data_IF_990123940820
#
_entry.id   IF_990123940820
#
_cell.length_a   1.000
_cell.length_b   1.000
_cell.length_c   1.000
_cell.angle_alpha   90.00
_cell.angle_beta   90.00
_cell.angle_gamma   90.00
#
_symmetry.space_group_name_H-M   'P 1'
#
loop_
_entity.id
_entity.type
_entity.pdbx_description
1 polymer ?
#
# COMPACT_ATOMS: atom_id res chain seq x y z
N UNK A 1 -24.03 5.74 -7.20
CA UNK A 1 -23.01 5.54 -6.45
C UNK A 1 -22.27 6.50 -7.02
N UNK A 2 -20.97 7.01 -5.45
CA UNK A 2 -20.07 7.88 -5.63
C UNK A 2 -18.85 7.31 -5.88
N UNK A 3 -18.30 7.52 -7.00
CA UNK A 3 -16.90 6.87 -7.43
C UNK A 3 -16.16 7.70 -7.05
N UNK A 4 -14.90 7.18 -6.07
CA UNK A 4 -13.69 8.09 -5.45
C UNK A 4 -12.74 8.46 -6.76
N UNK A 5 -12.24 9.01 -7.15
CA UNK A 5 -11.32 9.59 -8.15
C UNK A 5 -9.83 9.61 -7.54
N UNK A 6 -9.36 8.91 -8.62
CA UNK A 6 -7.57 8.99 -8.08
C UNK A 6 -7.02 9.88 -8.02
N UNK A 7 -6.78 11.33 -8.84
CA UNK A 7 -6.49 12.44 -9.00
C UNK A 7 -6.79 13.44 -8.12
N UNK A 8 -8.30 13.62 -7.34
CA UNK A 8 -8.72 13.79 -6.19
C UNK A 8 -7.96 13.48 -4.59
N UNK A 9 -7.33 11.85 -4.95
CA UNK A 9 -6.69 11.09 -3.54
C UNK A 9 -5.01 11.57 -3.63
N UNK A 10 -4.59 11.87 -4.95
CA UNK A 10 -3.27 12.30 -4.63
C UNK A 10 -2.72 13.60 -4.54
N UNK A 11 -3.77 15.05 -4.95
CA UNK A 11 -4.67 15.88 -3.81
C UNK A 11 -4.60 16.08 -2.72
N UNK A 12 -5.20 15.43 -1.87
CA UNK A 12 -5.90 15.38 -0.78
C UNK A 12 -4.27 14.73 0.24
N UNK A 13 -3.30 13.96 -0.63
CA UNK A 13 -2.29 13.17 0.08
C UNK A 13 -1.43 14.00 0.10
N UNK A 14 -0.83 14.87 -0.89
CA UNK A 14 -0.34 16.35 -1.04
C UNK A 14 -0.76 17.14 0.08
N UNK A 15 -1.52 17.58 -0.06
CA UNK A 15 -1.96 18.51 0.95
C UNK A 15 -1.99 17.86 2.54
N UNK A 16 -2.44 17.03 2.74
CA UNK A 16 -2.11 16.24 4.24
C UNK A 16 -0.47 16.30 4.67
N UNK A 17 0.28 15.76 3.53
CA UNK A 17 1.76 15.87 3.69
C UNK A 17 2.41 16.99 3.66
N UNK A 18 1.61 17.99 3.11
CA UNK A 18 1.85 19.81 3.91
C UNK A 18 1.64 19.93 4.85
N UNK A 19 0.29 19.65 5.73
CA UNK A 19 0.13 19.66 6.92
C UNK A 19 1.05 19.40 7.73
N UNK A 20 0.95 18.14 7.51
CA UNK A 20 2.12 17.38 8.58
C UNK A 20 3.26 17.88 8.60
N UNK A 21 3.91 18.48 7.43
CA UNK A 21 5.12 18.88 7.39
C UNK A 21 5.17 20.28 8.10
N UNK A 22 4.14 21.04 7.67
CA UNK A 22 4.32 22.40 8.77
C UNK A 22 4.34 22.30 10.11
N UNK A 23 3.36 21.45 10.39
CA UNK A 23 3.20 21.30 12.01
C UNK A 23 3.77 20.29 12.72
N UNK A 24 5.12 19.35 11.93
CA UNK A 24 5.96 18.34 12.23
C UNK A 24 6.97 19.21 13.59
N UNK A 25 7.44 18.76 14.65
CA UNK A 25 8.64 19.09 15.46
C UNK A 25 9.83 18.89 15.29
N UNK A 26 9.66 18.33 13.67
CA UNK A 26 10.92 17.64 12.76
C UNK A 26 11.35 18.68 11.52
N UNK A 27 12.71 18.71 11.57
CA UNK A 27 13.52 19.79 10.88
C UNK A 27 14.82 18.44 9.78
N UNK A 28 14.87 18.82 8.76
CA UNK A 28 16.00 18.17 7.95
C UNK A 28 17.03 18.63 7.95
N UNK A 29 17.74 17.49 8.51
CA UNK A 29 19.17 17.55 8.64
C UNK A 29 20.10 17.16 7.04
N UNK A 30 19.69 16.49 6.59
CA UNK A 30 19.75 16.65 4.99
C UNK A 30 19.25 17.25 4.00
N UNK A 31 19.91 18.30 2.94
CA UNK A 31 19.75 19.50 2.47
C UNK A 31 18.64 18.93 0.79
N UNK A 32 17.50 19.33 1.03
CA UNK A 32 16.86 18.64 -0.12
C UNK A 32 17.21 19.23 -1.71
N UNK A 33 17.96 18.39 -2.19
CA UNK A 33 18.79 18.49 -4.03
C UNK A 33 17.36 19.50 -4.63
N UNK A 34 17.99 20.46 -5.29
CA UNK A 34 17.21 21.14 -6.53
C UNK A 34 16.75 20.44 -7.28
N UNK A 35 16.98 19.18 -7.73
CA UNK A 35 16.68 18.20 -8.50
C UNK A 35 16.01 17.22 -8.19
N UNK A 36 15.84 17.08 -7.25
CA UNK A 36 14.98 16.05 -6.78
C UNK A 36 13.64 17.02 -6.06
N UNK A 37 13.64 18.05 -6.05
CA UNK A 37 12.26 19.08 -5.87
C UNK A 37 11.86 18.90 -7.41
N UNK A 38 13.01 19.45 -8.56
CA UNK A 38 11.91 19.60 -9.46
C UNK A 38 11.86 18.68 -10.43
N UNK A 39 12.28 17.19 -9.82
CA UNK A 39 11.61 15.69 -10.39
C UNK A 39 10.40 15.47 -10.03
N UNK A 40 9.83 15.56 -8.24
CA UNK A 40 9.01 15.12 -7.87
C UNK A 40 7.88 16.41 -8.16
N UNK A 41 7.78 17.25 -8.42
CA UNK A 41 7.09 18.68 -8.88
C UNK A 41 6.43 18.72 -10.32
N UNK A 42 7.58 17.87 -11.56
CA UNK A 42 7.68 17.41 -12.14
C UNK A 42 7.04 16.17 -12.14
N UNK A 43 6.74 15.35 -11.46
CA UNK A 43 6.11 13.88 -11.64
C UNK A 43 5.08 14.18 -11.32
N UNK A 44 4.58 15.45 -10.59
CA UNK A 44 2.80 15.65 -10.23
C UNK A 44 2.38 16.48 -11.14
N UNK A 45 3.23 17.28 -12.21
CA UNK A 45 2.40 17.93 -13.01
C UNK A 45 1.85 17.34 -14.00
N UNK A 46 2.86 16.71 -14.59
CA UNK A 46 2.83 15.49 -15.92
C UNK A 46 1.68 14.41 -15.31
N UNK A 47 1.64 13.52 -13.98
CA UNK A 47 0.52 12.88 -13.73
C UNK A 47 -0.52 13.28 -13.66
N UNK A 48 -0.96 14.57 -13.36
CA UNK A 48 -2.56 15.25 -13.46
C UNK A 48 -2.17 15.94 -15.47
N UNK A 49 -1.46 15.97 -15.62
CA UNK A 49 -1.58 16.46 -17.13
C UNK A 49 -1.85 14.98 -17.79
N UNK A 50 -1.70 14.30 -17.69
CA UNK A 50 -1.99 12.96 -18.22
C UNK A 50 -3.12 12.12 -18.03
N UNK A 51 -3.30 12.13 -16.82
CA UNK A 51 -4.92 11.88 -16.13
C UNK A 51 -5.70 13.22 -16.73
N UNK A 52 -5.71 14.60 -16.87
CA UNK A 52 -6.72 15.53 -17.77
C UNK A 52 -6.56 14.63 -19.33
N UNK A 53 -5.43 14.78 -19.92
CA UNK A 53 -5.75 13.54 -21.33
C UNK A 53 -6.62 13.11 -21.55
N UNK A 54 -6.06 11.81 -20.74
CA UNK A 54 -6.94 10.33 -19.97
C UNK A 54 -8.63 10.83 -20.53
N UNK A 55 -8.54 12.16 -19.55
CA UNK A 55 -10.27 12.87 -19.45
C UNK A 55 -10.63 13.25 -20.44
N UNK A 56 -9.86 13.58 -21.40
CA UNK A 56 -10.79 14.24 -22.90
C UNK A 56 -10.61 13.26 -23.97
N UNK A 57 -10.68 12.14 -23.97
CA UNK A 57 -10.38 11.28 -25.05
C UNK A 57 -11.57 10.34 -24.95
N UNK A 58 -12.23 10.92 -26.20
CA UNK A 58 -13.48 9.89 -26.49
C UNK A 58 -13.35 8.53 -26.45
N UNK A 59 -14.16 7.39 -25.95
CA UNK A 59 -14.49 6.72 -25.85
C UNK A 59 -15.04 5.45 -27.21
N UNK A 60 -14.40 4.65 -27.68
CA UNK A 60 -15.46 4.00 -28.32
C UNK A 60 -16.45 3.02 -27.42
N UNK A 61 -17.23 2.72 -28.16
CA UNK A 61 -18.26 2.07 -27.19
C UNK A 61 -18.18 0.68 -26.87
N UNK A 62 -18.00 0.01 -26.10
CA UNK A 62 -17.92 -0.85 -25.27
C UNK A 62 -19.68 -1.04 -24.94
N UNK A 63 -19.43 -2.60 -26.09
CA UNK A 63 -21.44 -3.36 -25.15
C UNK A 63 -21.67 -3.36 -24.03
N UNK A 64 -22.48 -2.72 -22.97
CA UNK A 64 -23.15 -3.06 -21.87
C UNK A 64 -23.45 -4.28 -21.94
N UNK A 65 -22.47 -5.50 -21.33
CA UNK A 65 -23.17 -6.57 -20.91
C UNK A 65 -23.96 -6.74 -19.67
N UNK A 66 -25.17 -6.49 -19.64
CA UNK A 66 -26.20 -6.49 -18.81
C UNK A 66 -26.89 -7.40 -18.45
N UNK A 67 -25.98 -8.68 -17.78
CA UNK A 67 -26.31 -9.86 -17.50
C UNK A 67 -26.64 -10.38 -15.95
N UNK A 68 -27.36 -9.90 -15.47
CA UNK A 68 -28.46 -9.96 -14.01
C UNK A 68 -28.08 -11.76 -13.73
N UNK A 69 -28.32 -12.53 -14.59
CA UNK A 69 -29.34 -13.97 -14.55
C UNK A 69 -27.33 -14.81 -14.40
N UNK A 70 -26.16 -14.09 -14.46
CA UNK A 70 -25.05 -14.85 -14.32
C UNK A 70 -24.59 -14.39 -13.26
N UNK A 71 -24.70 -13.59 -12.48
CA UNK A 71 -24.10 -13.26 -11.54
C UNK A 71 -23.63 -14.00 -10.46
N UNK A 72 -24.43 -14.89 -9.90
CA UNK A 72 -24.86 -16.05 -8.60
C UNK A 72 -23.05 -16.92 -9.26
N UNK A 73 -23.21 -17.46 -10.44
CA UNK A 73 -22.50 -18.48 -10.92
C UNK A 73 -20.99 -17.88 -10.93
N UNK A 74 -20.78 -16.43 -11.47
CA UNK A 74 -19.78 -15.56 -11.47
C UNK A 74 -19.32 -15.67 -10.38
N UNK A 75 -19.97 -14.95 -8.89
CA UNK A 75 -19.73 -15.14 -7.84
C UNK A 75 -19.26 -16.43 -7.39
N UNK A 76 -19.41 -17.39 -7.17
CA UNK A 76 -18.95 -18.83 -7.07
C UNK A 76 -17.51 -19.26 -7.88
N UNK A 77 -17.69 -18.82 -8.69
CA UNK A 77 -16.55 -18.67 -9.75
C UNK A 77 -15.02 -17.61 -8.69
N UNK A 78 -15.28 -16.41 -8.70
CA UNK A 78 -14.33 -15.66 -8.01
C UNK A 78 -14.33 -15.88 -6.40
N UNK A 79 -15.09 -16.85 -5.93
CA UNK A 79 -15.12 -17.44 -4.67
C UNK A 79 -14.21 -18.48 -4.40
N UNK A 80 -14.33 -19.21 -5.61
CA UNK A 80 -13.89 -20.77 -5.88
C UNK A 80 -11.99 -20.57 -5.73
N UNK A 81 -11.85 -19.20 -6.95
CA UNK A 81 -10.36 -18.87 -6.63
C UNK A 81 -10.06 -18.08 -5.70
N UNK A 82 -10.61 -17.67 -4.86
CA UNK A 82 -10.23 -16.82 -4.04
C UNK A 82 -9.74 -17.63 -2.63
N UNK A 83 -10.65 -18.81 -2.60
CA UNK A 83 -10.21 -20.19 -1.91
C UNK A 83 -9.01 -20.67 -2.76
N UNK A 84 -8.64 -21.21 -3.58
CA UNK A 84 -8.05 -21.33 -4.40
C UNK A 84 -6.24 -20.35 -4.20
N UNK A 85 -6.61 -19.67 -4.30
CA UNK A 85 -5.14 -18.41 -3.84
C UNK A 85 -5.30 -19.15 -2.44
N UNK A 86 -5.94 -18.73 -1.58
CA UNK A 86 -5.46 -19.23 -0.15
C UNK A 86 -4.88 -20.83 -0.08
N UNK A 87 -5.06 -21.02 -0.82
CA UNK A 87 -4.14 -23.01 -0.76
C UNK A 87 -3.05 -22.78 -1.54
N UNK A 88 -2.52 -21.94 -2.82
CA UNK A 88 -1.83 -21.58 -3.07
C UNK A 88 -0.47 -20.81 -1.87
N UNK A 89 -0.65 -19.94 -1.48
CA UNK A 89 -0.16 -19.39 -0.33
C UNK A 89 0.28 -19.62 0.42
N UNK A 90 -0.56 -21.10 1.05
CA UNK A 90 -0.59 -21.78 2.53
C UNK A 90 0.67 -22.87 1.74
N UNK A 91 0.45 -23.63 0.36
CA UNK A 91 1.44 -24.20 0.05
C UNK A 91 2.47 -23.73 0.38
N UNK A 92 2.76 -22.69 -0.72
CA UNK A 92 3.75 -22.04 -1.12
C UNK A 92 5.07 -21.93 0.25
N UNK A 93 3.69 -21.10 1.10
CA UNK A 93 4.39 -20.89 2.52
C UNK A 93 4.93 -21.48 3.59
N UNK A 94 4.09 -22.36 3.97
CA UNK A 94 4.36 -23.33 4.51
C UNK A 94 4.78 -24.85 4.44
N UNK A 95 4.47 -24.98 2.70
CA UNK A 95 5.00 -26.10 2.76
C UNK A 95 6.08 -26.51 2.09
N UNK A 96 6.30 -25.47 0.96
CA UNK A 96 7.72 -25.52 0.16
C UNK A 96 8.36 -24.88 0.73
N UNK A 97 8.61 -23.29 1.12
CA UNK A 97 9.23 -22.41 2.21
C UNK A 97 9.28 -23.03 3.43
N UNK A 98 8.87 -23.86 3.98
CA UNK A 98 8.78 -23.97 5.42
C UNK A 98 8.65 -22.78 7.00
N UNK A 99 7.79 -21.83 6.47
CA UNK A 99 7.62 -20.75 7.36
C UNK A 99 6.88 -21.81 8.19
N UNK A 100 6.66 -20.97 9.88
CA UNK A 100 6.13 -22.07 10.95
C UNK A 100 5.09 -21.04 12.12
N UNK A 101 4.29 -21.65 12.40
CA UNK A 101 3.81 -20.50 13.09
C UNK A 101 4.33 -20.36 15.32
N UNK A 102 5.10 -21.78 15.40
CA UNK A 102 5.58 -21.48 16.18
C UNK A 102 7.19 -20.60 16.07
N UNK A 103 7.61 -20.42 15.12
CA UNK A 103 8.79 -19.50 14.51
C UNK A 103 8.54 -17.92 14.81
N UNK A 104 9.05 -16.95 15.20
CA UNK A 104 8.88 -15.56 15.41
C UNK A 104 9.31 -14.96 13.66
N UNK A 105 8.45 -14.13 14.14
CA UNK A 105 7.88 -13.12 12.69
C UNK A 105 9.38 -12.65 11.81
N UNK A 106 10.49 -12.34 12.95
CA UNK A 106 11.24 -12.18 12.01
C UNK A 106 12.37 -13.52 11.42
N UNK A 107 12.37 -14.39 12.24
CA UNK A 107 13.00 -16.22 11.32
C UNK A 107 12.22 -16.35 10.03
N UNK A 108 10.63 -16.46 10.62
CA UNK A 108 10.06 -16.36 9.32
C UNK A 108 9.71 -16.00 8.23
N UNK A 109 10.35 -14.23 8.49
CA UNK A 109 10.78 -13.67 7.23
C UNK A 109 12.13 -13.75 6.36
N UNK A 110 13.04 -14.31 7.77
CA UNK A 110 14.57 -15.02 6.93
C UNK A 110 14.67 -16.12 6.23
N UNK A 111 13.83 -17.02 6.32
CA UNK A 111 13.21 -18.28 6.14
C UNK A 111 12.40 -17.74 4.32
N UNK A 112 11.74 -17.02 4.23
CA UNK A 112 11.21 -16.91 2.88
C UNK A 112 11.92 -15.67 2.33
N UNK A 113 12.69 -14.88 2.76
CA UNK A 113 13.88 -14.28 1.85
C UNK A 113 15.15 -15.06 1.22
N UNK A 114 15.52 -15.98 2.18
CA UNK A 114 16.31 -17.07 1.62
C UNK A 114 15.92 -18.39 0.94
N UNK A 115 14.42 -18.40 0.87
CA UNK A 115 13.96 -19.50 -0.29
C UNK A 115 13.56 -18.68 -1.40
N UNK A 116 13.89 -19.97 -2.51
CA UNK A 116 13.52 -19.38 -4.34
C UNK A 116 12.18 -19.35 -4.18
N UNK A 117 11.18 -18.38 -4.67
CA UNK A 117 9.83 -18.31 -4.48
C UNK A 117 9.40 -19.30 -5.67
N UNK A 118 8.29 -19.58 -5.51
CA UNK A 118 8.06 -20.79 -5.96
C UNK A 118 6.75 -20.11 -7.22
N UNK A 119 6.48 -20.98 -8.44
CA UNK A 119 5.42 -20.87 -9.33
C UNK A 119 4.18 -20.25 -8.36
N UNK A 120 3.82 -21.59 -8.20
CA UNK A 120 2.30 -21.43 -7.16
C UNK A 120 2.70 -19.98 -6.00
N UNK A 121 3.25 -20.00 -5.41
CA UNK A 121 3.62 -18.96 -4.73
C UNK A 121 2.82 -17.10 -5.75
N UNK A 122 3.55 -17.40 -6.50
CA UNK A 122 3.57 -16.06 -7.89
C UNK A 122 2.20 -16.22 -8.12
N UNK A 123 1.23 -17.18 -8.60
CA UNK A 123 0.28 -17.73 -9.04
C UNK A 123 -0.49 -17.25 -8.52
N UNK A 124 -0.63 -18.08 -6.37
CA UNK A 124 -1.48 -17.48 -5.96
C UNK A 124 -1.66 -16.10 -5.38
N UNK A 125 -0.47 -15.02 -5.37
CA UNK A 125 -0.16 -13.85 -4.96
C UNK A 125 -1.26 -12.95 -5.71
N UNK A 126 -0.83 -12.93 -6.77
CA UNK A 126 -2.13 -12.42 -8.66
C UNK A 126 -3.01 -13.20 -8.51
N UNK A 127 -3.77 -13.94 -7.98
CA UNK A 127 -4.95 -14.68 -7.98
C UNK A 127 -6.12 -14.14 -6.73
N UNK A 128 -4.68 -13.29 -5.25
CA UNK A 128 -5.30 -13.03 -3.98
C UNK A 128 -6.76 -12.48 -4.21
N UNK A 129 -5.93 -10.94 -5.08
CA UNK A 129 -6.91 -10.38 -5.57
C UNK A 129 -8.49 -10.18 -6.05
N UNK A 130 -8.92 -11.70 -5.85
CA UNK A 130 -10.11 -11.95 -5.96
C UNK A 130 -10.99 -11.67 -4.62
N UNK A 131 -10.04 -11.89 -3.65
CA UNK A 131 -10.95 -11.46 -2.48
C UNK A 131 -11.39 -10.16 -2.38
N UNK A 132 -11.09 -9.58 -2.93
CA UNK A 132 -11.31 -7.75 -3.07
C UNK A 132 -12.42 -7.96 -3.81
N UNK A 133 -12.19 -8.17 -4.84
CA UNK A 133 -13.44 -8.70 -6.20
C UNK A 133 -14.35 -8.94 -5.73
N UNK A 134 -14.86 -10.26 -5.10
CA UNK A 134 -15.75 -10.87 -4.63
C UNK A 134 -16.09 -10.69 -3.25
N UNK A 135 -15.58 -9.87 -2.22
CA UNK A 135 -16.30 -9.14 -1.58
C UNK A 135 -17.30 -7.55 -2.22
N UNK A 136 -16.55 -7.05 -2.98
CA UNK A 136 -17.53 -6.50 -3.72
C UNK A 136 -18.44 -6.63 -4.43
N UNK A 137 -18.31 -7.62 -5.26
CA UNK A 137 -19.23 -8.72 -5.82
C UNK A 137 -20.32 -9.26 -4.65
N UNK A 138 -20.12 -9.38 -3.79
CA UNK A 138 -21.15 -9.35 -2.60
C UNK A 138 -21.99 -8.18 -2.56
N UNK A 139 -21.49 -7.45 -2.51
CA UNK A 139 -22.75 -6.05 -2.05
C UNK A 139 -23.20 -5.72 -3.47
N UNK A 140 -22.40 -5.27 -4.69
CA UNK A 140 -22.59 -5.09 -6.16
C UNK A 140 -23.97 -5.73 -6.20
N UNK A 141 -24.27 -7.21 -6.15
CA UNK A 141 -25.44 -8.27 -6.66
C UNK A 141 -26.41 -8.22 -5.34
N UNK A 142 -26.09 -7.65 -4.41
CA UNK A 142 -26.92 -7.53 -3.18
C UNK A 142 -27.18 -9.15 -2.49
N UNK A 143 -26.27 -9.53 -2.41
CA UNK A 143 -26.39 -11.47 -1.91
C UNK A 143 -26.72 -10.98 -0.21
N UNK A 144 -27.93 -11.74 -0.10
CA UNK A 144 -28.54 -11.76 1.50
C UNK A 144 -27.79 -13.22 2.12
N UNK A 145 -26.61 -14.00 1.76
CA UNK A 145 -26.77 -15.18 2.49
C UNK A 145 -25.31 -14.27 3.29
N UNK A 146 -25.79 -14.60 4.83
CA UNK A 146 -24.73 -14.39 5.56
C UNK A 146 -23.16 -15.54 5.43
N UNK A 147 -23.43 -16.62 5.26
CA UNK A 147 -22.15 -17.26 5.44
C UNK A 147 -21.28 -17.30 3.92
N UNK A 148 -22.02 -16.42 3.14
CA UNK A 148 -20.54 -15.70 2.19
C UNK A 148 -20.37 -14.89 2.52
N UNK A 149 -20.71 -14.06 3.23
CA UNK A 149 -19.91 -12.62 3.82
C UNK A 149 -18.98 -13.35 4.97
N UNK A 150 -19.49 -13.50 5.40
CA UNK A 150 -18.34 -14.69 6.71
C UNK A 150 -16.97 -15.51 5.69
N UNK A 151 -17.63 -15.82 4.68
CA UNK A 151 -16.68 -16.44 3.53
C UNK A 151 -15.68 -15.40 3.34
N UNK A 152 -16.21 -14.75 2.75
CA UNK A 152 -15.08 -13.44 2.44
C UNK A 152 -14.24 -12.77 3.24
N UNK A 153 -15.04 -12.38 4.79
CA UNK A 153 -13.86 -12.47 6.03
C UNK A 153 -12.93 -13.20 6.56
N UNK A 154 -13.26 -14.10 6.36
CA UNK A 154 -12.22 -15.73 7.03
C UNK A 154 -10.97 -15.54 5.52
N UNK A 155 -11.38 -15.13 4.46
CA UNK A 155 -10.61 -14.86 3.26
C UNK A 155 -9.34 -13.87 3.46
N UNK A 156 -10.00 -12.97 3.68
CA UNK A 156 -9.25 -11.54 4.06
C UNK A 156 -8.38 -11.84 5.71
N UNK A 157 -9.01 -12.61 6.26
CA UNK A 157 -8.49 -12.28 7.70
C UNK A 157 -7.02 -13.48 7.45
N UNK A 158 -7.50 -14.70 6.87
CA UNK A 158 -6.10 -15.70 5.96
C UNK A 158 -5.08 -14.35 5.66
N UNK A 159 -5.17 -13.69 4.61
CA UNK A 159 -3.94 -12.76 4.53
C UNK A 159 -3.48 -11.76 5.71
N UNK A 160 -3.94 -11.52 6.24
CA UNK A 160 -3.65 -10.38 7.48
C UNK A 160 -3.04 -11.25 8.24
N UNK A 161 -3.53 -12.61 8.59
CA UNK A 161 -3.08 -13.58 9.46
C UNK A 161 -1.60 -13.82 9.40
N UNK A 162 -1.66 -14.06 7.61
CA UNK A 162 -0.18 -14.73 7.05
C UNK A 162 0.68 -13.33 6.83
N UNK A 163 0.44 -12.14 6.80
CA UNK A 163 1.11 -10.80 7.08
C UNK A 163 1.69 -10.95 8.39
N UNK A 164 0.64 -10.56 9.34
CA UNK A 164 1.36 -10.66 10.77
C UNK A 164 2.58 -11.89 10.99
N UNK A 165 2.29 -13.43 10.78
CA UNK A 165 3.38 -14.20 10.60
C UNK A 165 4.78 -14.12 10.37
N UNK A 166 4.72 -13.15 9.10
CA UNK A 166 5.67 -12.34 8.07
C UNK A 166 6.35 -11.19 9.30
N UNK A 167 5.88 -10.36 9.88
CA UNK A 167 5.84 -9.63 10.72
C UNK A 167 6.04 -8.01 9.61
N UNK A 168 5.06 -8.30 8.78
CA UNK A 168 4.75 -6.98 7.88
C UNK A 168 3.14 -6.39 8.45
N UNK A 169 3.54 -5.38 9.12
CA UNK A 169 2.13 -4.76 9.48
C UNK A 169 1.54 -3.43 8.53
N UNK A 170 2.30 -3.09 7.27
CA UNK A 170 1.41 -2.07 6.50
C UNK A 170 0.76 -3.06 5.66
N UNK A 171 0.89 -4.06 4.93
CA UNK A 171 -0.07 -5.03 4.20
C UNK A 171 -1.80 -5.21 4.73
N UNK A 172 -1.68 -5.72 5.84
CA UNK A 172 -3.30 -5.62 6.74
C UNK A 172 -3.78 -4.50 7.00
N UNK A 173 -3.12 -3.34 7.01
CA UNK A 173 -3.23 -1.69 7.59
C UNK A 173 -4.41 -1.38 5.71
N UNK A 174 -3.22 -1.86 4.79
CA UNK A 174 -3.94 -1.32 3.43
C UNK A 174 -5.45 -2.15 3.09
N UNK A 175 -4.88 -3.36 3.62
CA UNK A 175 -6.38 -4.08 3.60
C UNK A 175 -7.80 -4.05 3.86
N UNK A 176 -7.25 -3.22 4.73
CA UNK A 176 -8.43 -2.95 6.10
C UNK A 176 -8.82 -1.30 5.47
N UNK A 177 -8.28 -0.61 5.03
CA UNK A 177 -8.58 0.32 4.19
C UNK A 177 -8.83 0.42 2.98
N UNK A 178 -8.90 -0.59 2.53
CA UNK A 178 -9.63 -0.98 0.99
C UNK A 178 -10.83 -1.84 1.16
N UNK A 179 -11.29 -2.74 2.08
CA UNK A 179 -12.36 -3.38 2.81
C UNK A 179 -13.28 -2.18 3.04
N UNK A 180 -13.28 -0.89 3.73
CA UNK A 180 -13.56 0.04 4.63
C UNK A 180 -13.83 0.76 3.39
N UNK A 181 -13.13 1.25 2.27
CA UNK A 181 -13.72 1.96 0.53
C UNK A 181 -14.34 1.33 0.31
N UNK A 182 -14.61 0.00 0.42
CA UNK A 182 -15.82 -0.77 -0.43
C UNK A 182 -16.89 -0.67 0.52
N UNK A 183 -16.93 -0.93 1.34
CA UNK A 183 -18.13 -0.70 2.61
C UNK A 183 -18.53 1.04 2.34
N UNK A 184 -17.82 2.08 2.18
CA UNK A 184 -18.11 3.34 1.93
C UNK A 184 -18.74 3.60 0.53
N UNK A 185 -18.21 3.07 -0.44
CA UNK A 185 -18.86 2.78 -1.85
C UNK A 185 -20.40 2.09 -1.65
N UNK A 186 -21.14 1.45 -1.15
CA UNK A 186 -21.94 1.05 -1.03
C UNK A 186 -22.88 1.33 0.07
N UNK A 187 -22.38 2.37 1.14
CA UNK A 187 -23.10 3.17 1.75
C UNK A 187 -23.57 2.35 2.93
N UNK A 188 -22.76 0.79 3.38
CA UNK A 188 -23.06 0.01 4.27
C UNK A 188 -22.61 0.38 5.93
N UNK A 189 -21.46 1.33 5.40
CA UNK A 189 -21.05 2.06 6.77
C UNK A 189 -21.32 3.66 6.37
N UNK A 190 -22.17 4.43 7.33
CA UNK A 190 -21.90 5.91 7.24
C UNK A 190 -21.49 6.26 8.66
N UNK A 191 -20.02 6.90 8.30
CA UNK A 191 -19.41 7.63 9.32
C UNK A 191 -20.45 9.03 9.46
N UNK A 192 -21.20 8.73 11.25
CA UNK A 192 -21.96 9.41 11.62
C UNK A 192 -20.53 10.45 12.39
N UNK A 193 -20.76 11.82 12.98
CA UNK A 193 -19.79 12.23 13.49
C UNK A 193 -19.27 11.59 14.87
N UNK A 194 -20.77 10.88 15.71
CA UNK A 194 -20.31 10.91 16.86
C UNK A 194 -19.44 9.12 16.43
N UNK A 195 -19.13 8.67 15.74
CA UNK A 195 -18.95 7.19 15.94
C UNK A 195 -17.28 7.63 15.12
N UNK A 196 -16.76 8.83 14.50
CA UNK A 196 -16.18 9.05 14.29
C UNK A 196 -15.07 9.83 15.26
N UNK A 197 -16.14 10.16 16.58
CA UNK A 197 -15.37 10.94 17.53
C UNK A 197 -15.17 9.44 18.73
N UNK A 198 -15.74 8.33 18.89
CA UNK A 198 -15.34 7.62 19.72
C UNK A 198 -14.40 6.95 18.85
N UNK A 199 -14.35 6.21 17.56
CA UNK A 199 -12.81 5.56 16.55
C UNK A 199 -11.83 6.39 16.87
N UNK A 200 -11.90 8.24 17.10
CA UNK A 200 -10.96 9.03 17.18
C UNK A 200 -10.35 8.31 18.61
N UNK A 201 -11.05 8.89 19.83
CA UNK A 201 -10.30 8.18 21.18
C UNK A 201 -10.28 6.99 21.32
N UNK A 202 -10.82 6.29 20.90
CA UNK A 202 -10.31 4.26 20.96
C UNK A 202 -8.96 4.37 19.86
N UNK A 203 -9.04 5.10 19.09
CA UNK A 203 -7.45 5.10 17.81
C UNK A 203 -6.10 5.88 19.19
N UNK A 204 -6.46 7.01 19.44
CA UNK A 204 -5.78 7.70 20.06
C UNK A 204 -5.60 6.85 21.23
N UNK A 205 -6.12 6.20 22.43
CA UNK A 205 -5.77 5.18 23.25
C UNK A 205 -5.14 3.93 22.98
N UNK A 206 -5.39 3.46 21.66
CA UNK A 206 -4.88 2.18 21.54
C UNK A 206 -3.27 2.84 20.75
N UNK A 207 -3.08 4.16 19.93
CA UNK A 207 -1.73 4.98 19.84
C UNK A 207 -0.82 5.04 21.20
N UNK A 208 -1.13 5.18 22.32
CA UNK A 208 -0.95 5.74 23.80
C UNK A 208 0.02 4.26 23.74
N UNK A 209 -1.27 3.15 23.75
CA UNK A 209 -0.92 1.73 24.49
C UNK A 209 0.37 1.50 23.67
N UNK A 210 0.23 1.13 22.62
CA UNK A 210 1.53 0.99 21.04
C UNK A 210 2.67 1.51 21.58
N UNK A 211 2.83 2.95 21.92
CA UNK A 211 3.69 3.99 22.02
C UNK A 211 4.29 3.50 23.11
N UNK A 212 3.53 3.22 23.95
CA UNK A 212 3.78 2.64 25.89
C UNK A 212 4.86 1.62 25.61
N UNK A 213 4.14 0.68 24.78
CA UNK A 213 4.51 -0.75 24.68
C UNK A 213 6.33 -0.73 24.34
N UNK A 214 6.57 0.21 23.27
CA UNK A 214 7.85 0.38 22.79
C UNK A 214 8.65 0.99 23.95
N UNK A 215 8.27 2.20 24.17
CA UNK A 215 9.13 2.49 25.71
C UNK A 215 9.44 1.81 26.36
N UNK A 216 8.04 0.89 27.04
CA UNK A 216 8.67 -0.36 27.95
C UNK A 216 10.06 -1.46 27.38
N UNK A 217 9.63 -1.54 25.66
CA UNK A 217 10.79 -2.73 25.86
C UNK A 217 12.15 -1.55 25.43
N UNK A 218 11.93 -0.37 25.24
CA UNK A 218 12.98 0.58 25.34
C UNK A 218 13.73 0.26 26.29
N UNK A 219 13.52 0.71 27.67
CA UNK A 219 13.50 1.02 29.12
C UNK A 219 14.73 -0.50 29.20
N UNK A 220 14.05 -1.77 29.06
CA UNK A 220 15.03 -2.96 29.08
C UNK A 220 16.33 -3.15 28.41
N UNK A 221 16.19 -1.88 27.30
CA UNK A 221 18.08 -1.78 27.10
C UNK A 221 18.44 -0.60 27.30
N UNK A 222 17.72 0.59 27.67
CA UNK A 222 18.61 1.87 28.15
C UNK A 222 18.34 2.23 29.75
N UNK A 223 17.69 1.44 30.02
CA UNK A 223 17.82 1.40 31.75
C UNK A 223 16.90 2.61 32.22
N UNK A 224 16.67 3.42 31.52
CA UNK A 224 15.74 4.58 31.77
C UNK A 224 14.98 4.96 30.68
N UNK A 225 13.68 5.55 31.27
CA UNK A 225 12.02 6.06 30.26
C UNK A 225 12.86 7.37 29.48
N UNK A 226 13.78 8.08 30.38
CA UNK A 226 14.40 9.62 29.52
C UNK A 226 14.93 8.90 28.62
N UNK A 227 16.12 7.99 28.89
CA UNK A 227 17.04 7.71 27.99
C UNK A 227 16.00 6.82 26.84
N UNK A 228 15.14 6.03 27.21
CA UNK A 228 14.68 5.62 25.94
C UNK A 228 13.78 6.40 24.99
N UNK A 229 13.31 7.61 25.49
CA UNK A 229 12.79 8.41 25.13
C UNK A 229 13.80 9.15 24.09
N UNK A 230 14.70 9.35 24.62
CA UNK A 230 15.86 10.26 23.66
C UNK A 230 16.35 9.59 23.03
N UNK A 231 16.37 8.23 22.82
CA UNK A 231 17.33 7.07 22.10
C UNK A 231 16.20 6.38 20.80
N UNK A 232 14.80 6.84 21.32
CA UNK A 232 13.79 6.47 20.45
C UNK A 232 13.49 7.79 19.17
N UNK A 233 13.68 9.07 19.56
CA UNK A 233 13.36 10.58 19.37
C UNK A 233 14.81 10.61 18.46
N UNK A 234 15.71 10.39 18.99
CA UNK A 234 17.48 10.71 17.95
C UNK A 234 17.66 9.01 17.23
N UNK A 235 17.76 8.35 17.50
CA UNK A 235 18.44 6.94 17.04
C UNK A 235 17.32 6.02 16.22
N UNK A 236 16.07 6.27 16.10
CA UNK A 236 15.10 5.66 15.37
C UNK A 236 15.51 5.70 13.91
N UNK A 237 15.80 4.82 13.27
CA UNK A 237 16.24 4.73 11.82
C UNK A 237 15.59 5.40 10.93
N UNK A 238 14.11 6.05 10.98
CA UNK A 238 13.06 6.65 9.99
C UNK A 238 13.78 8.33 10.52
N UNK A 239 15.05 8.48 11.04
CA UNK A 239 15.82 9.89 11.70
C UNK A 239 16.74 10.01 11.57
N UNK A 240 17.55 9.13 10.12
CA UNK A 240 18.32 9.19 10.16
C UNK A 240 18.93 10.44 9.22
N UNK A 241 17.68 10.84 8.63
CA UNK A 241 18.34 12.42 7.69
C UNK A 241 16.74 13.77 8.64
N UNK A 242 16.53 13.17 9.57
CA UNK A 242 15.62 14.03 10.16
C UNK A 242 15.66 14.16 11.58
N UNK A 243 15.28 15.34 12.22
CA UNK A 243 15.94 15.83 13.32
C UNK A 243 14.70 16.22 14.15
N UNK A 244 14.16 15.68 15.33
CA UNK A 244 13.31 16.41 16.15
C UNK A 244 14.05 17.34 16.99
N UNK A 245 13.43 18.75 16.96
CA UNK A 245 13.76 20.28 17.45
C UNK A 245 14.09 19.65 19.09
N UNK A 246 14.88 20.14 19.50
CA UNK A 246 15.99 20.19 20.75
C UNK A 246 14.71 20.27 21.84
N UNK A 247 13.87 21.99 21.15
CA UNK A 247 13.29 22.34 22.44
C UNK A 247 11.77 21.37 22.56
N UNK A 248 11.71 20.98 21.26
CA UNK A 248 10.16 20.10 21.27
C UNK A 248 10.79 18.31 22.16
N UNK A 249 11.73 18.06 22.21
CA UNK A 249 12.69 16.83 23.08
C UNK A 249 12.42 17.17 24.49
N UNK A 250 13.03 18.84 24.56
CA UNK A 250 12.72 19.31 26.38
C UNK A 250 11.45 19.16 26.13
N UNK A 251 10.41 20.00 25.93
CA UNK A 251 9.53 19.65 26.15
C UNK A 251 8.34 18.65 26.49
N UNK A 252 8.93 17.48 26.00
CA UNK A 252 8.81 16.11 25.85
C UNK A 252 9.30 15.37 27.40
N UNK A 253 10.28 15.46 27.36
CA UNK A 253 11.30 15.12 28.50
C UNK A 253 10.10 15.29 29.97
N UNK A 254 10.04 16.95 29.94
CA UNK A 254 9.13 17.56 30.69
C UNK A 254 7.69 17.32 31.76
N UNK A 255 7.35 16.59 30.67
CA UNK A 255 5.79 15.68 30.34
C UNK A 255 5.85 15.01 31.79
N UNK A 256 4.87 15.19 32.52
CA UNK A 256 4.86 14.42 34.14
C UNK A 256 4.23 13.07 34.24
N UNK A 257 3.20 13.65 33.19
CA UNK A 257 2.18 12.47 32.91
C UNK A 257 2.95 11.22 31.67
N UNK A 258 3.06 9.96 32.41
CA UNK A 258 3.38 8.72 31.45
C UNK A 258 2.30 8.88 30.08
N UNK A 259 1.67 8.66 29.95
CA UNK A 259 0.36 8.59 29.08
C UNK A 259 0.65 9.96 28.20
N UNK A 260 0.36 11.17 28.25
CA UNK A 260 0.75 12.59 27.52
C UNK A 260 2.26 12.62 27.11
N UNK A 261 2.72 12.00 27.74
CA UNK A 261 4.79 11.52 27.13
C UNK A 261 4.82 10.59 26.25
N UNK A 262 3.85 9.76 26.47
CA UNK A 262 3.86 8.36 25.00
C UNK A 262 2.83 9.05 24.05
N UNK A 263 1.97 9.87 24.47
CA UNK A 263 1.37 10.28 23.15
C UNK A 263 2.04 11.10 22.17
N UNK A 264 2.76 12.38 23.17
CA UNK A 264 3.68 12.91 22.01
C UNK A 264 5.15 12.39 21.42
N UNK A 265 5.72 11.46 22.18
CA UNK A 265 6.68 10.62 21.58
C UNK A 265 6.21 9.82 20.55
N UNK A 266 4.89 9.37 20.32
CA UNK A 266 4.22 8.36 19.16
C UNK A 266 4.48 9.69 18.40
N UNK A 267 3.86 10.18 18.78
CA UNK A 267 2.91 11.70 17.60
C UNK A 267 4.35 12.24 16.47
N UNK A 268 5.33 12.39 17.75
CA UNK A 268 6.77 12.86 16.72
C UNK A 268 7.50 11.89 16.27
N UNK A 269 7.11 10.31 16.20
CA UNK A 269 7.69 9.54 15.74
C UNK A 269 7.06 9.30 14.15
N UNK A 270 5.84 9.11 14.52
CA UNK A 270 4.79 9.17 13.17
C UNK A 270 5.08 10.44 12.47
N UNK A 271 5.53 11.47 13.19
CA UNK A 271 5.65 12.39 11.95
C UNK A 271 7.10 12.22 11.25
N UNK A 272 8.05 11.63 11.86
CA UNK A 272 9.46 11.19 11.44
C UNK A 272 9.33 10.03 10.27
N UNK A 273 8.74 9.15 10.89
CA UNK A 273 8.19 8.23 9.91
C UNK A 273 7.09 8.73 8.55
N UNK A 274 6.20 9.37 8.72
CA UNK A 274 5.47 10.02 7.55
C UNK A 274 6.11 11.20 6.25
N UNK A 275 7.48 11.66 7.17
CA UNK A 275 8.08 12.86 6.07
C UNK A 275 9.05 12.76 6.57
N UNK A 276 9.83 11.78 6.28
CA UNK A 276 11.62 11.11 5.88
C UNK A 276 11.69 10.81 4.03
N UNK A 277 10.64 10.29 3.86
CA UNK A 277 10.36 9.82 2.24
C UNK A 277 11.15 10.80 1.26
N UNK A 278 10.51 12.03 1.13
CA UNK A 278 11.10 13.27 0.64
C UNK A 278 12.62 13.08 0.61
N UNK A 279 12.96 13.18 1.99
CA UNK A 279 14.51 13.36 2.05
C UNK A 279 15.24 12.10 1.93
N UNK A 280 14.70 10.87 2.01
CA UNK A 280 15.34 9.88 1.36
C UNK A 280 15.05 9.69 -0.27
N UNK A 281 14.21 10.54 -0.56
CA UNK A 281 14.37 10.73 -2.08
C UNK A 281 15.62 11.82 -3.15
N UNK A 282 15.47 12.67 -2.14
CA UNK A 282 16.73 13.41 -2.67
C UNK A 282 17.65 12.49 -2.14
N UNK A 283 17.70 12.30 -1.23
CA UNK A 283 19.39 11.52 -1.00
C UNK A 283 19.44 10.06 -2.27
N UNK A 284 18.85 9.53 -2.41
CA UNK A 284 18.23 9.00 -3.21
C UNK A 284 19.30 9.29 -4.64
N UNK A 285 18.44 10.29 -5.19
CA UNK A 285 18.71 10.97 -6.62
C UNK A 285 20.46 11.39 -6.66
N UNK A 286 20.45 11.89 -5.45
CA UNK A 286 22.05 12.42 -5.11
C UNK A 286 23.15 11.38 -5.52
N UNK A 287 22.66 10.04 -4.89
CA UNK A 287 23.85 9.07 -4.58
C UNK A 287 23.55 7.51 -5.44
N UNK A 288 22.55 8.24 -6.47
CA UNK A 288 21.68 6.66 -7.08
C UNK A 288 22.83 6.62 -8.73
N UNK A 289 24.14 5.91 -8.44
CA UNK A 289 24.83 5.99 -9.74
C UNK A 289 24.80 4.61 -10.92
N UNK A 290 23.54 4.01 -10.10
CA UNK A 290 23.51 2.90 -10.94
C UNK A 290 22.80 2.79 -12.15
N UNK A 291 22.73 1.68 -13.36
CA UNK A 291 22.05 2.00 -14.44
C UNK A 291 20.46 1.92 -14.04
N UNK A 292 19.51 2.45 -14.89
CA UNK A 292 18.40 2.14 -14.84
C UNK A 292 18.06 0.71 -15.00
N UNK A 293 16.60 0.58 -13.90
CA UNK A 293 16.26 -0.91 -13.68
C UNK A 293 15.26 -1.54 -14.89
N UNK A 294 14.68 -0.25 -15.78
CA UNK A 294 13.30 -0.25 -16.58
C UNK A 294 12.51 -1.12 -16.26
N UNK A 295 11.94 -1.02 -15.58
CA UNK A 295 10.42 -1.46 -14.83
C UNK A 295 11.12 -2.80 -13.75
N UNK A 296 12.24 -3.45 -13.67
CA UNK A 296 12.63 -4.44 -13.24
C UNK A 296 12.66 -4.61 -11.78
N UNK A 297 12.51 -3.10 -10.81
CA UNK A 297 12.27 -3.21 -9.62
C UNK A 297 10.99 -2.55 -9.11
N UNK A 298 10.42 -1.83 -9.79
CA UNK A 298 8.29 -1.68 -9.55
C UNK A 298 7.70 -3.02 -9.94
N UNK A 299 8.25 -3.36 -11.22
CA UNK A 299 7.33 -3.97 -11.35
C UNK A 299 8.17 -6.02 -11.30
N UNK A 300 8.71 -5.76 -10.36
CA UNK A 300 9.77 -7.17 -9.70
C UNK A 300 9.16 -8.07 -10.31
N UNK A 301 7.62 -8.65 -9.70
CA UNK A 301 7.05 -9.69 -10.10
C UNK A 301 6.53 -10.31 -11.71
N UNK A 302 6.87 -9.11 -12.56
CA UNK A 302 7.27 -9.71 -14.12
C UNK A 302 8.09 -10.13 -14.49
N UNK A 303 9.30 -9.52 -14.17
CA UNK A 303 10.51 -9.66 -13.78
C UNK A 303 10.93 -11.03 -13.62
N UNK A 304 10.66 -11.40 -11.92
CA UNK A 304 10.36 -12.48 -11.94
C UNK A 304 9.77 -13.95 -12.01
N UNK A 305 8.44 -13.51 -12.40
CA UNK A 305 7.55 -14.52 -13.80
C UNK A 305 8.73 -15.34 -14.27
N UNK A 306 8.82 -14.42 -15.26
CA UNK A 306 9.61 -14.67 -16.34
C UNK A 306 10.99 -15.18 -16.48
N UNK A 307 11.82 -14.80 -15.42
CA UNK A 307 12.80 -15.50 -15.15
C UNK A 307 12.40 -17.30 -14.15
N UNK A 308 11.76 -17.13 -13.79
CA UNK A 308 11.60 -18.55 -13.25
C UNK A 308 10.99 -19.48 -14.23
N UNK A 309 10.19 -19.13 -14.96
CA UNK A 309 9.68 -19.87 -16.25
C UNK A 309 10.84 -20.15 -16.84
N UNK A 310 11.10 -19.20 -17.57
CA UNK A 310 12.73 -19.45 -18.44
C UNK A 310 13.95 -20.46 -17.60
N UNK A 311 13.75 -21.01 -16.67
CA UNK A 311 14.81 -21.63 -15.49
C UNK A 311 15.94 -20.71 -15.01
N UNK A 312 16.13 -19.53 -15.02
CA UNK A 312 16.64 -18.22 -14.54
C UNK A 312 16.10 -18.28 -12.70
N UNK A 313 17.24 -18.49 -11.73
CA UNK A 313 17.16 -18.08 -10.35
C UNK A 313 16.69 -16.11 -10.47
N UNK A 314 16.00 -15.62 -9.36
CA UNK A 314 15.60 -14.80 -9.14
C UNK A 314 16.24 -14.31 -7.77
N UNK A 315 17.31 -13.55 -7.92
CA UNK A 315 17.97 -12.54 -6.40
C UNK A 315 17.70 -11.20 -6.80
N UNK A 316 16.38 -10.54 -6.34
CA UNK A 316 16.83 -8.82 -6.26
C UNK A 316 17.60 -8.39 -5.28
N UNK A 317 18.95 -8.44 -5.37
CA UNK A 317 19.71 -7.96 -5.01
C UNK A 317 19.61 -6.29 -4.53
N UNK A 318 19.42 -5.76 -3.62
CA UNK A 318 19.32 -4.26 -3.65
C UNK A 318 20.51 -3.89 -3.43
N UNK A 319 21.99 -4.41 -3.72
CA UNK A 319 22.91 -3.97 -3.34
C UNK A 319 23.29 -2.42 -3.88
N UNK A 320 22.68 -2.27 -5.47
CA UNK A 320 22.17 -0.50 -6.13
C UNK A 320 21.92 0.18 -5.94
N UNK A 321 20.95 0.16 -4.85
CA UNK A 321 20.54 1.25 -3.95
C UNK A 321 20.97 1.93 -2.63
N UNK A 322 21.42 3.23 -2.48
CA UNK A 322 22.28 3.86 -1.50
C UNK A 322 22.04 3.16 -0.22
N UNK A 323 21.19 3.06 -0.08
CA UNK A 323 20.38 2.94 1.62
C UNK A 323 19.01 1.02 1.62
N UNK A 324 19.44 0.10 1.41
CA UNK A 324 18.66 -1.16 1.50
C UNK A 324 17.90 -0.79 2.91
N UNK A 325 16.32 -1.08 2.61
CA UNK A 325 15.59 -1.51 3.70
C UNK A 325 14.79 0.11 3.87
N UNK A 326 15.40 1.13 3.43
CA UNK A 326 14.99 2.42 3.22
C UNK A 326 13.38 2.59 2.92
N UNK A 327 12.48 3.21 3.61
CA UNK A 327 11.28 3.61 2.39
C UNK A 327 11.53 5.33 1.72
N UNK A 328 11.39 5.55 0.52
CA UNK A 328 11.53 6.89 -0.44
C UNK A 328 9.81 6.88 -0.72
N UNK A 329 9.68 8.14 -1.66
CA UNK A 329 8.30 8.71 -2.25
C UNK A 329 8.26 7.21 -3.32
N UNK A 330 6.57 7.29 -3.40
CA UNK A 330 6.30 6.27 -5.11
C UNK A 330 7.34 6.70 -6.18
N UNK A 331 7.73 8.08 -6.17
CA UNK A 331 8.80 8.50 -6.80
C UNK A 331 10.05 8.08 -6.81
N UNK A 332 10.40 7.62 -5.91
CA UNK A 332 11.79 6.66 -5.51
C UNK A 332 11.83 5.75 -6.18
N UNK A 333 11.12 4.82 -5.93
CA UNK A 333 11.52 3.50 -7.08
C UNK A 333 10.92 3.73 -8.62
N UNK A 334 10.22 4.78 -8.87
CA UNK A 334 10.25 4.48 -10.70
C UNK A 334 11.46 5.19 -10.70
N UNK A 335 12.04 6.14 -9.79
CA UNK A 335 13.43 6.88 -10.30
C UNK A 335 14.23 5.86 -10.67
N UNK A 336 14.89 4.80 -9.59
CA UNK A 336 15.50 3.67 -9.97
C UNK A 336 14.97 3.11 -10.95
N UNK A 337 13.82 2.76 -11.57
CA UNK A 337 13.49 2.14 -12.74
C UNK A 337 14.17 2.86 -13.91
N UNK A 338 13.54 4.35 -14.21
CA UNK A 338 13.51 5.13 -15.35
C UNK A 338 14.23 6.22 -15.31
N UNK A 339 15.16 7.13 -13.83
CA UNK A 339 15.72 7.73 -13.56
C UNK A 339 14.94 9.39 -13.80
N UNK A 340 15.23 10.07 -15.11
CA UNK A 340 14.71 11.42 -14.78
C UNK A 340 13.75 11.10 -16.12
N UNK A 341 13.34 9.97 -16.28
CA UNK A 341 12.39 9.76 -17.49
C UNK A 341 11.40 9.96 -16.43
N UNK A 342 11.38 9.62 -15.06
CA UNK A 342 10.17 9.12 -14.37
C UNK A 342 8.85 10.04 -14.35
N UNK A 343 9.05 11.52 -15.13
CA UNK A 343 8.07 12.29 -15.04
C UNK A 343 7.01 12.10 -16.18
N UNK A 344 8.14 10.99 -17.03
CA UNK A 344 7.13 10.55 -18.15
C UNK A 344 6.33 9.68 -18.14
N UNK A 345 6.78 8.25 -17.33
CA UNK A 345 5.95 7.52 -16.50
C UNK A 345 5.43 7.82 -15.87
N UNK A 346 4.94 9.02 -14.78
CA UNK A 346 3.54 9.54 -14.47
C UNK A 346 3.02 10.30 -15.19
N UNK A 347 2.97 10.51 -16.29
CA UNK A 347 2.52 11.22 -17.89
C UNK A 347 1.33 9.36 -18.03
N UNK A 348 2.02 8.66 -18.61
CA UNK A 348 1.50 7.60 -18.91
C UNK A 348 0.85 6.96 -17.59
N UNK A 349 0.82 6.69 -16.34
CA UNK A 349 0.73 6.22 -15.52
C UNK A 349 -0.76 7.33 -15.26
N UNK A 350 -1.03 8.51 -15.05
CA UNK A 350 -1.97 9.37 -14.82
C UNK A 350 -3.21 9.10 -15.93
N UNK A 351 -2.41 8.95 -17.00
CA UNK A 351 -3.41 8.69 -18.54
C UNK A 351 -4.12 7.18 -17.97
N UNK A 352 -3.33 6.23 -17.57
CA UNK A 352 -3.94 4.99 -17.86
C UNK A 352 -5.02 5.29 -16.86
N UNK A 353 -4.68 5.63 -15.38
CA UNK A 353 -5.88 5.36 -14.51
C UNK A 353 -6.94 6.80 -14.63
N UNK A 354 -7.26 7.79 -15.71
CA UNK A 354 -7.99 8.26 -16.04
C UNK A 354 -8.67 7.85 -16.93
N UNK A 355 -8.34 6.49 -17.96
CA UNK A 355 -8.79 5.73 -18.45
C UNK A 355 -9.74 4.36 -17.73
N UNK A 356 -9.21 4.41 -16.87
CA UNK A 356 -9.83 3.27 -15.68
C UNK A 356 -11.21 3.86 -15.61
N UNK A 357 -10.76 4.96 -14.56
CA UNK A 357 -11.80 5.77 -14.23
C UNK A 357 -13.23 6.49 -15.20
N UNK A 358 -13.17 6.45 -16.03
CA UNK A 358 -14.13 6.83 -17.07
C UNK A 358 -14.49 5.54 -17.36
N UNK A 359 -13.84 4.31 -17.41
CA UNK A 359 -14.59 3.30 -17.78
C UNK A 359 -16.02 2.49 -16.68
N UNK A 360 -15.27 3.19 -15.72
CA UNK A 360 -16.38 2.56 -14.59
C UNK A 360 -17.48 4.00 -14.67
N UNK A 361 -17.36 5.08 -14.87
CA UNK A 361 -18.05 5.74 -15.18
C UNK A 361 -19.40 6.00 -16.16
N UNK A 362 -18.18 5.87 -17.54
CA UNK A 362 -19.36 6.30 -18.79
C UNK A 362 -19.91 4.80 -19.26
N UNK A 363 -18.83 3.44 -18.96
CA UNK A 363 -19.44 1.98 -19.41
C UNK A 363 -20.22 1.31 -18.03
N UNK A 364 -20.21 1.53 -17.10
CA UNK A 364 -20.73 1.20 -15.87
C UNK A 364 -19.94 -0.19 -15.66
N UNK A 365 -18.96 0.43 -15.22
CA UNK A 365 -17.72 -1.36 -14.97
C UNK A 365 -17.18 -1.14 -14.03
N UNK A 366 -18.34 -1.70 -13.03
CA UNK A 366 -18.25 -1.80 -11.66
C UNK A 366 -16.94 -2.95 -11.63
N UNK A 367 -16.67 -4.12 -12.14
CA UNK A 367 -15.37 -4.81 -11.63
C UNK A 367 -14.03 -3.84 -11.26
N UNK A 368 -13.93 -2.90 -11.84
CA UNK A 368 -12.79 -2.62 -12.13
C UNK A 368 -12.95 -1.48 -10.63
N UNK A 369 -13.87 -0.95 -10.13
CA UNK A 369 -14.32 -0.14 -8.95
C UNK A 369 -13.11 -0.28 -7.50
N UNK A 370 -12.83 -2.16 -7.67
CA UNK A 370 -12.01 -2.34 -6.26
C UNK A 370 -10.42 -1.42 -6.83
N UNK A 371 -9.93 -1.91 -7.87
CA UNK A 371 -9.11 -1.47 -8.75
C UNK A 371 -8.87 -0.22 -8.29
N UNK A 372 -9.52 0.76 -8.49
CA UNK A 372 -9.96 2.50 -8.36
C UNK A 372 -10.04 2.83 -6.85
N UNK A 373 -10.51 1.78 -5.94
CA UNK A 373 -10.03 1.98 -4.52
C UNK A 373 -8.98 1.91 -4.31
N UNK A 374 -8.76 0.98 -4.66
CA UNK A 374 -6.62 0.72 -4.67
C UNK A 374 -5.85 1.82 -4.80
N UNK A 375 -6.19 2.36 -6.17
CA UNK A 375 -5.64 3.60 -6.61
C UNK A 375 -6.12 4.64 -6.09
N UNK A 376 -6.77 5.03 -4.99
CA UNK A 376 -7.24 5.92 -4.35
C UNK A 376 -6.27 6.19 -2.81
N UNK A 377 -5.91 4.73 -2.68
CA UNK A 377 -4.79 4.84 -1.91
C UNK A 377 -3.67 4.93 -1.90
N UNK A 378 -3.34 4.22 -2.88
CA UNK A 378 -2.26 4.26 -3.79
C UNK A 378 -1.61 6.20 -3.87
N UNK A 379 -2.16 6.69 -4.54
CA UNK A 379 -2.29 7.71 -4.31
C UNK A 379 -2.21 8.95 -3.55
N UNK A 380 -2.72 8.60 -2.94
CA UNK A 380 -3.00 9.57 -1.36
C UNK A 380 -1.66 9.25 -0.90
N UNK A 381 -0.79 8.09 -0.71
CA UNK A 381 0.33 7.68 -0.15
C UNK A 381 1.48 8.16 -1.04
N UNK A 382 1.11 8.64 -2.24
CA UNK A 382 2.44 9.20 -3.02
C UNK A 382 3.81 9.91 -2.42
N UNK A 383 3.44 10.98 -1.72
CA UNK A 383 4.76 11.32 -0.56
C UNK A 383 5.11 10.16 0.36
N UNK A 384 4.53 9.77 0.21
CA UNK A 384 5.01 9.15 1.97
C UNK A 384 6.01 7.42 1.16
N UNK A 385 5.30 6.59 0.56
CA UNK A 385 5.79 5.16 -0.26
C UNK A 385 5.12 4.35 -0.93
N UNK A 386 5.94 4.01 -1.60
CA UNK A 386 5.70 3.29 -2.62
C UNK A 386 4.73 1.80 -2.36
N UNK A 387 3.40 1.81 -2.60
CA UNK A 387 2.51 0.80 -2.38
C UNK A 387 2.89 -0.27 -2.90
N UNK A 388 3.43 -0.33 -4.56
CA UNK A 388 3.44 -1.08 -5.95
C UNK A 388 4.66 -1.97 -5.69
N UNK A 389 5.73 -1.43 -4.61
CA UNK A 389 7.00 -2.67 -4.56
C UNK A 389 6.71 -3.02 -3.23
N UNK A 390 6.89 -1.86 -2.37
CA UNK A 390 6.90 -2.36 -0.46
C UNK A 390 5.46 -2.52 0.06
N UNK A 391 4.75 -3.02 -0.57
CA UNK A 391 3.44 -3.53 -0.34
C UNK A 391 2.95 -4.44 -0.60
N UNK A 392 3.71 -4.99 -1.94
CA UNK A 392 3.53 -6.22 -2.68
C UNK A 392 1.80 -5.62 -3.78
N UNK A 393 1.90 -4.53 -3.96
CA UNK A 393 0.54 -3.44 -4.06
C UNK A 393 0.56 -4.23 -5.96
N UNK A 394 1.33 -4.27 -6.43
CA UNK A 394 1.65 -4.75 -7.62
C UNK A 394 0.61 -6.44 -8.35
N UNK A 395 0.98 -7.24 -7.36
CA UNK A 395 -0.07 -8.67 -7.43
C UNK A 395 -1.50 -8.32 -7.62
N UNK A 396 -1.87 -7.19 -6.63
CA UNK A 396 -3.40 -6.91 -6.03
C UNK A 396 -4.10 -6.25 -7.65
N UNK A 397 -2.52 -5.09 -8.65
CA UNK A 397 -3.12 -4.28 -9.54
C UNK A 397 -3.43 -5.70 -10.70
N UNK A 398 -2.11 -6.15 -10.95
CA UNK A 398 -2.19 -7.27 -11.93
C UNK A 398 -3.45 -8.18 -11.96
N UNK A 399 -3.39 -8.49 -10.58
CA UNK A 399 -4.82 -9.47 -10.23
C UNK A 399 -5.84 -8.80 -10.99
N UNK A 400 -6.37 -7.81 -10.07
CA UNK A 400 -7.84 -7.13 -10.37
C UNK A 400 -7.91 -6.53 -11.56
N UNK A 401 -6.95 -6.57 -12.68
CA UNK A 401 -6.88 -6.10 -14.03
C UNK A 401 -7.37 -7.51 -14.69
N UNK A 402 -6.62 -8.45 -14.46
CA UNK A 402 -7.21 -9.96 -15.16
C UNK A 402 -8.12 -10.55 -14.61
N UNK A 403 -8.88 -9.99 -13.96
CA UNK A 403 -10.09 -10.60 -12.89
C UNK A 403 -10.94 -9.69 -13.53
N UNK A 404 -11.01 -8.51 -13.63
CA UNK A 404 -11.71 -7.48 -14.84
C UNK A 404 -12.00 -8.05 -15.32
N UNK A 405 -10.92 -8.32 -16.63
CA UNK A 405 -11.06 -8.59 -18.01
C UNK A 405 -11.92 -9.99 -17.93
N UNK A 406 -11.22 -11.18 -16.87
CA UNK A 406 -12.09 -12.59 -16.76
C UNK A 406 -13.39 -12.72 -16.79
N UNK A 407 -13.81 -11.63 -16.03
CA UNK A 407 -15.18 -11.34 -15.37
C UNK A 407 -16.20 -10.94 -17.07
N UNK A 408 -15.61 -10.06 -17.56
CA UNK A 408 -16.38 -9.31 -19.06
C UNK A 408 -16.04 -10.93 -19.66
N UNK A 409 -15.31 -11.27 -20.34
CA UNK A 409 -15.00 -12.45 -20.94
C UNK A 409 -16.59 -13.68 -20.42
N UNK A 410 -16.63 -13.82 -19.14
CA UNK A 410 -17.15 -14.98 -18.93
C UNK A 410 -18.63 -14.58 -18.83
N UNK A 411 -18.69 -13.26 -19.37
CA UNK A 411 -20.61 -12.75 -19.09
C UNK A 411 -20.43 -12.66 -20.88
N UNK A 412 -19.59 -12.42 -21.70
CA UNK A 412 -19.68 -12.13 -23.16
C UNK A 412 -20.23 -13.63 -23.73
N UNK A 413 -19.62 -14.87 -23.03
CA UNK A 413 -20.00 -16.17 -23.88
C UNK A 413 -21.20 -16.31 -23.55
N UNK A 414 -21.59 -16.02 -23.06
CA UNK A 414 -23.29 -16.41 -22.22
C UNK A 414 -24.57 -15.47 -22.41
N UNK A 415 -23.97 -14.70 -23.59
CA UNK A 415 -25.37 -12.94 -23.80
C UNK A 415 -25.31 -14.11 -25.32
#
# INVERSE_FOLDING_TARGET
MKVYSPRNAAIYGILIWILFYLISPISYSYPISSVSIILLLGSYLLFFLGYSIGSKVKHLRIISTNSRRNSIKLYYIFLGISVLSVLCLFIDSFVIRGININNGAFENREILENSTPSIIGIFGNIIKASVFLNFFLYFQHNFRKPYLLYANYALIMYFIFESFLTGSRSIPFFYVILIILILFHFKIIQLKIKYLFYLGILGILFFILLTETFISRTIEFTGTREQAIIFILKKGTYLDYTKIDESFLSFVISIDSYYLQSFFVGLASFYGYYLHSIVEFSYLIDHFDSPARLGSHTFFVIAKFFKIIFGGGYELTLNYVPRPGKYTTFFGDIFMDFKYYTPFFMMLFGYWQSRLYKSVIAKNNYTIIPLILFLCILNFIFPVFNLITGGKGIYLIIGLILLSYMYRFLTQIKS
#
